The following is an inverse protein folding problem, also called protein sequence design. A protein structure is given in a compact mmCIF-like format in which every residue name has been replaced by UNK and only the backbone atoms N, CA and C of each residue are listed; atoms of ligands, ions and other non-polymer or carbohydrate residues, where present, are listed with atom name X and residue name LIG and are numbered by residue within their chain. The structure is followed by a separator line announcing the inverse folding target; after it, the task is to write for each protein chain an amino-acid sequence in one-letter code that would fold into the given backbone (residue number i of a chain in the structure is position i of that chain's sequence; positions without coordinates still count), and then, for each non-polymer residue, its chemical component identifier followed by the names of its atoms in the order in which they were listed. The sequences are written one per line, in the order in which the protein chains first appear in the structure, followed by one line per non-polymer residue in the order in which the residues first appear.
data_IF_528595512294
#
_entry.id   IF_528595512294
#
_cell.length_a   1.000
_cell.length_b   1.000
_cell.length_c   1.000
_cell.angle_alpha   90.00
_cell.angle_beta   90.00
_cell.angle_gamma   90.00
#
_symmetry.space_group_name_H-M   'P 1'
#
loop_
_entity.id
_entity.type
_entity.pdbx_description
1 polymer ?
#
# COMPACT_ATOMS: atom_id res chain seq x y z
N UNK A 1 37.02 55.36 17.78
CA UNK A 1 38.28 54.17 17.49
C UNK A 1 38.73 53.46 17.91
N UNK A 2 38.54 52.12 17.25
CA UNK A 2 39.19 50.79 17.39
C UNK A 2 40.65 50.66 17.23
N UNK A 3 41.69 49.91 17.89
CA UNK A 3 42.05 48.87 17.49
C UNK A 3 41.98 47.78 17.95
N UNK A 4 41.88 46.04 17.85
CA UNK A 4 42.95 45.17 17.83
C UNK A 4 43.46 44.81 19.03
N UNK A 5 42.57 43.47 19.69
CA UNK A 5 43.75 42.22 20.30
C UNK A 5 42.90 41.12 19.82
N UNK A 6 44.18 40.35 18.19
CA UNK A 6 43.74 39.03 18.28
C UNK A 6 44.75 37.82 18.71
N UNK A 7 44.07 36.59 19.05
CA UNK A 7 44.71 35.44 19.02
C UNK A 7 43.53 34.07 19.42
N UNK A 8 44.12 32.95 18.54
CA UNK A 8 43.79 31.87 18.18
C UNK A 8 44.73 31.15 17.75
N UNK A 9 45.54 29.34 17.73
CA UNK A 9 44.39 28.82 17.99
C UNK A 9 44.55 28.15 19.26
N UNK A 10 44.34 26.74 19.64
CA UNK A 10 43.11 25.50 18.51
C UNK A 10 42.51 24.62 19.18
N UNK A 11 42.77 23.18 19.00
CA UNK A 11 41.37 22.20 19.05
C UNK A 11 41.55 21.50 20.38
N UNK A 12 40.40 20.68 20.64
CA UNK A 12 39.57 20.17 21.74
C UNK A 12 39.30 18.48 20.49
N UNK A 13 40.20 17.35 20.60
CA UNK A 13 39.76 16.28 19.91
C UNK A 13 40.29 15.54 20.72
N UNK A 14 40.95 14.98 22.10
CA UNK A 14 41.56 14.18 22.42
C UNK A 14 40.43 13.62 23.63
N UNK A 15 39.30 14.25 23.95
CA UNK A 15 38.68 13.71 24.95
C UNK A 15 37.77 12.70 24.75
N UNK A 16 37.24 11.78 23.77
CA UNK A 16 36.10 11.60 23.10
C UNK A 16 36.43 10.03 22.77
N UNK A 17 37.95 9.73 22.72
CA UNK A 17 38.03 8.23 22.40
C UNK A 17 38.54 6.83 23.52
N UNK A 18 38.03 7.48 24.43
CA UNK A 18 38.56 6.50 25.65
C UNK A 18 37.16 6.00 26.76
N UNK A 19 35.83 6.17 26.09
CA UNK A 19 34.38 5.91 26.54
C UNK A 19 33.45 4.81 25.56
N UNK A 20 34.13 4.52 24.36
CA UNK A 20 33.75 3.35 24.01
C UNK A 20 33.45 2.14 24.25
N UNK A 21 34.79 1.30 24.53
CA UNK A 21 35.18 0.10 24.52
C UNK A 21 34.97 -0.57 25.62
N UNK A 22 33.87 -0.38 26.26
CA UNK A 22 32.73 -0.80 27.65
C UNK A 22 31.73 -0.85 27.46
N UNK A 23 30.90 -1.37 26.78
CA UNK A 23 29.67 -2.28 26.50
C UNK A 23 29.24 -3.14 25.55
N UNK A 24 29.68 -4.46 25.25
CA UNK A 24 29.30 -5.15 24.46
C UNK A 24 29.86 -6.39 24.41
N UNK A 25 28.36 -7.48 25.21
CA UNK A 25 28.45 -8.30 25.15
C UNK A 25 27.00 -9.02 25.99
N UNK A 26 26.01 -9.90 25.21
CA UNK A 26 25.34 -10.71 25.70
C UNK A 26 24.35 -11.10 24.26
N UNK A 27 24.57 -12.66 24.07
CA UNK A 27 23.95 -13.58 23.73
C UNK A 27 22.94 -13.53 22.36
N UNK A 28 22.68 -13.89 21.50
CA UNK A 28 21.48 -14.55 20.76
C UNK A 28 20.82 -15.78 21.12
N UNK A 29 18.92 -15.41 21.30
CA UNK A 29 18.46 -17.36 20.80
C UNK A 29 18.06 -17.50 19.69
N UNK A 30 18.24 -18.68 18.89
CA UNK A 30 17.72 -19.21 18.11
C UNK A 30 16.61 -19.50 17.32
N UNK A 31 15.95 -18.98 16.26
CA UNK A 31 14.69 -19.85 15.80
C UNK A 31 14.65 -21.41 15.68
N UNK A 32 14.00 -21.83 15.72
CA UNK A 32 13.73 -22.88 14.44
C UNK A 32 12.12 -22.70 13.48
N UNK A 33 12.93 -23.17 12.04
CA UNK A 33 12.27 -23.11 11.29
C UNK A 33 10.69 -24.18 11.01
N UNK A 34 9.62 -24.30 10.82
CA UNK A 34 8.88 -25.21 9.68
C UNK A 34 8.83 -24.95 8.27
N UNK A 35 9.10 -25.64 7.55
CA UNK A 35 8.48 -25.39 6.14
C UNK A 35 7.12 -26.12 6.29
N UNK A 36 5.87 -25.84 5.04
CA UNK A 36 5.13 -25.99 4.69
C UNK A 36 4.66 -25.78 3.05
N UNK A 37 4.64 -26.40 1.85
CA UNK A 37 4.59 -26.74 0.92
C UNK A 37 3.01 -26.47 0.12
N UNK A 38 2.67 -25.65 -0.03
CA UNK A 38 0.96 -25.70 -0.77
C UNK A 38 0.44 -25.31 -1.95
N UNK A 39 0.61 -25.62 -2.96
CA UNK A 39 0.05 -24.90 -4.29
C UNK A 39 -1.22 -25.26 -4.55
N UNK A 40 -2.14 -24.59 -4.74
CA UNK A 40 -3.39 -24.65 -6.47
C UNK A 40 -3.50 -23.28 -6.46
N UNK A 41 -3.78 -23.23 -8.05
CA UNK A 41 -4.76 -22.16 -8.34
C UNK A 41 -6.45 -22.28 -8.48
N UNK A 42 -6.58 -20.93 -9.27
CA UNK A 42 -7.98 -20.03 -8.65
C UNK A 42 -8.69 -20.79 -10.33
N UNK A 43 -9.92 -20.22 -9.90
CA UNK A 43 -11.00 -20.23 -10.60
C UNK A 43 -12.22 -19.34 -9.99
N UNK A 44 -12.56 -18.38 -10.37
CA UNK A 44 -13.34 -17.48 -11.05
C UNK A 44 -14.69 -17.34 -10.56
N UNK A 45 -15.40 -16.77 -10.33
CA UNK A 45 -16.76 -15.94 -9.97
C UNK A 45 -17.63 -16.96 -10.56
N UNK A 46 -18.97 -17.27 -9.39
CA UNK A 46 -19.93 -16.35 -10.75
C UNK A 46 -21.30 -16.53 -8.74
N UNK A 47 -22.07 -15.97 -9.46
CA UNK A 47 -23.33 -14.89 -8.12
C UNK A 47 -24.59 -16.40 -7.96
N UNK A 48 -25.14 -16.45 -6.79
CA UNK A 48 -26.37 -16.52 -6.85
C UNK A 48 -26.64 -15.85 -5.09
N UNK A 49 -27.79 -15.23 -5.23
CA UNK A 49 -28.81 -15.24 -3.98
C UNK A 49 -30.08 -16.41 -3.37
N UNK A 50 -29.64 -16.74 -2.11
CA UNK A 50 -30.39 -18.03 -1.55
C UNK A 50 -30.50 -17.44 -0.09
N UNK A 51 -31.65 -17.01 0.19
CA UNK A 51 -31.81 -17.11 1.60
C UNK A 51 -31.33 -18.16 2.75
N UNK A 52 -31.28 -17.76 4.15
CA UNK A 52 -30.75 -18.60 5.00
C UNK A 52 -32.30 -18.62 6.01
N UNK A 53 -32.76 -19.62 6.24
CA UNK A 53 -33.62 -20.10 7.02
C UNK A 53 -33.60 -21.04 7.96
N UNK A 54 -33.12 -20.91 9.64
CA UNK A 54 -32.70 -21.73 10.43
C UNK A 54 -33.41 -23.17 10.39
N UNK A 55 -33.15 -24.76 9.70
CA UNK A 55 -33.40 -25.68 10.21
C UNK A 55 -33.17 -26.47 11.90
N UNK A 56 -33.90 -25.49 12.55
CA UNK A 56 -33.75 -26.29 14.28
C UNK A 56 -34.81 -27.84 14.01
N UNK A 57 -33.64 -28.76 14.63
CA UNK A 57 -33.93 -30.63 14.31
C UNK A 57 -33.81 -30.64 15.87
N UNK A 58 -35.37 -30.77 16.73
CA UNK A 58 -34.97 -31.34 18.19
C UNK A 58 -35.04 -32.77 18.09
N UNK A 59 -34.65 -33.96 18.55
CA UNK A 59 -34.57 -34.96 19.03
C UNK A 59 -35.23 -35.14 20.26
N UNK A 60 -36.35 -35.28 20.69
CA UNK A 60 -37.30 -35.38 21.93
C UNK A 60 -36.50 -36.91 23.00
N UNK A 61 -36.44 -36.82 24.35
CA UNK A 61 -35.88 -38.16 25.11
C UNK A 61 -37.14 -38.77 24.86
N UNK A 62 -37.29 -40.28 24.88
CA UNK A 62 -38.33 -40.95 25.37
C UNK A 62 -37.97 -42.35 26.42
N UNK A 63 -38.36 -41.92 27.52
CA UNK A 63 -37.77 -43.28 28.53
C UNK A 63 -38.73 -44.57 27.90
N UNK A 64 -38.00 -45.59 28.25
CA UNK A 64 -38.88 -46.92 28.11
C UNK A 64 -38.34 -47.91 28.90
N UNK A 65 -38.69 -48.33 29.92
CA UNK A 65 -38.71 -49.06 30.55
C UNK A 65 -38.82 -50.41 29.71
N UNK A 66 -38.31 -51.70 30.09
CA UNK A 66 -38.56 -53.20 29.72
C UNK A 66 -38.16 -54.14 30.55
N UNK A 67 -39.62 -55.11 31.13
CA UNK A 67 -39.05 -56.23 32.02
C UNK A 67 -38.91 -57.07 31.55
N UNK A 68 -38.69 -58.02 32.67
CA UNK A 68 -38.26 -59.20 32.68
C UNK A 68 -39.20 -60.27 32.42
N UNK A 69 -39.13 -61.31 31.33
CA UNK A 69 -39.83 -62.16 30.69
C UNK A 69 -39.24 -63.48 31.23
N UNK A 70 -40.16 -64.55 31.70
CA UNK A 70 -40.76 -65.82 31.73
C UNK A 70 -40.82 -67.00 31.06
N UNK A 71 -40.43 -67.86 31.00
CA UNK A 71 -41.12 -68.79 30.56
C UNK A 71 -40.10 -70.18 30.74
N UNK A 72 -40.20 -71.08 31.94
CA UNK A 72 -41.49 -72.01 31.78
C UNK A 72 -41.30 -73.14 30.83
N UNK A 73 -40.53 -74.31 32.03
CA UNK A 73 -41.04 -75.73 31.87
C UNK A 73 -41.37 -76.47 30.46
N UNK A 74 -40.62 -77.53 30.44
CA UNK A 74 -41.05 -78.72 29.77
C UNK A 74 -40.62 -79.86 30.08
N UNK A 75 -41.81 -81.15 30.66
CA UNK A 75 -41.69 -81.51 31.51
C UNK A 75 -41.75 -83.35 30.90
N UNK A 76 -40.66 -84.01 31.06
CA UNK A 76 -40.61 -85.86 30.54
C UNK A 76 -39.62 -86.51 31.84
N UNK A 77 -40.88 -87.62 32.31
CA UNK A 77 -40.45 -88.34 32.97
C UNK A 77 -40.21 -89.67 32.57
N UNK A 78 -38.42 -90.13 33.14
CA UNK A 78 -38.34 -91.35 33.27
C UNK A 78 -37.56 -92.13 34.14
N UNK A 79 -37.96 -93.14 34.92
CA UNK A 79 -37.23 -93.75 36.15
C UNK A 79 -35.90 -94.70 35.77
N UNK A 80 -34.87 -94.74 36.38
CA UNK A 80 -34.72 -95.74 37.36
C UNK A 80 -32.89 -95.66 38.11
N UNK A 81 -32.93 -95.80 39.42
CA UNK A 81 -32.16 -96.17 40.63
C UNK A 81 -30.54 -95.92 40.47
N UNK A 82 -29.52 -96.01 41.09
CA UNK A 82 -28.62 -95.34 40.80
C UNK A 82 -27.24 -96.77 40.89
N UNK A 83 -25.97 -96.91 40.47
CA UNK A 83 -24.63 -97.17 40.90
C UNK A 83 -23.29 -96.78 40.19
N UNK A 84 -22.88 -96.46 41.56
CA UNK A 84 -21.28 -96.63 41.06
C UNK A 84 -20.48 -94.56 40.70
N UNK A 85 -20.60 -94.21 41.70
CA UNK A 85 -19.47 -93.64 42.60
C UNK A 85 -18.13 -93.32 41.90
N UNK A 86 -18.10 -92.23 41.23
CA UNK A 86 -16.36 -92.09 40.77
C UNK A 86 -16.10 -90.88 40.08
N UNK A 87 -17.07 -89.71 40.11
CA UNK A 87 -17.17 -88.33 39.53
C UNK A 87 -17.40 -87.24 40.55
N UNK A 88 -17.36 -87.17 41.39
CA UNK A 88 -17.92 -86.14 42.68
C UNK A 88 -16.81 -85.08 42.74
N UNK A 89 -15.85 -85.41 42.52
CA UNK A 89 -14.80 -84.44 42.63
C UNK A 89 -14.53 -83.27 41.68
N UNK A 90 -14.52 -83.15 40.32
CA UNK A 90 -14.28 -82.45 39.68
C UNK A 90 -15.54 -80.94 39.22
N UNK A 91 -16.80 -81.59 39.54
CA UNK A 91 -18.31 -80.61 39.00
C UNK A 91 -17.76 -79.91 40.39
N UNK A 92 -17.70 -79.77 41.95
CA UNK A 92 -17.90 -79.13 42.96
C UNK A 92 -16.68 -77.67 42.81
N UNK A 93 -15.65 -78.19 42.27
CA UNK A 93 -14.25 -77.15 41.65
C UNK A 93 -14.65 -75.98 40.84
N UNK A 94 -15.38 -77.22 39.73
CA UNK A 94 -15.49 -75.79 38.67
C UNK A 94 -17.06 -74.74 38.85
N UNK A 95 -17.28 -75.35 39.97
CA UNK A 95 -18.36 -74.39 40.30
C UNK A 95 -17.97 -73.35 41.02
N UNK A 96 -17.48 -73.48 41.91
CA UNK A 96 -16.88 -72.92 43.29
C UNK A 96 -15.30 -71.92 42.23
N UNK A 97 -15.03 -72.20 41.37
CA UNK A 97 -14.27 -71.57 40.25
C UNK A 97 -15.18 -70.63 39.65
N UNK A 98 -16.44 -70.76 38.86
CA UNK A 98 -17.67 -69.97 38.50
C UNK A 98 -18.12 -68.72 38.91
N UNK A 99 -18.15 -69.14 40.53
CA UNK A 99 -19.21 -68.01 41.33
C UNK A 99 -18.04 -67.42 41.83
N UNK A 100 -16.84 -67.49 41.78
CA UNK A 100 -15.86 -66.31 42.16
C UNK A 100 -15.50 -65.53 40.90
N UNK A 101 -15.77 -66.26 39.91
CA UNK A 101 -15.22 -65.32 38.23
C UNK A 101 -15.91 -64.54 38.37
N UNK A 102 -17.56 -64.63 38.97
CA UNK A 102 -18.72 -63.52 38.67
C UNK A 102 -18.51 -62.55 39.99
N UNK A 103 -18.19 -63.20 41.18
CA UNK A 103 -18.22 -62.00 42.36
C UNK A 103 -16.50 -60.80 41.70
N UNK A 104 -16.08 -61.26 41.43
CA UNK A 104 -14.94 -60.56 40.79
C UNK A 104 -15.31 -59.87 39.68
N UNK A 105 -16.06 -59.97 38.50
CA UNK A 105 -16.82 -59.29 37.65
C UNK A 105 -17.75 -58.46 37.97
N UNK A 106 -18.69 -58.74 39.19
CA UNK A 106 -19.19 -57.87 39.95
C UNK A 106 -18.89 -56.41 40.06
N UNK A 107 -17.50 -56.79 41.71
CA UNK A 107 -16.75 -55.83 41.78
C UNK A 107 -15.89 -55.00 40.69
N UNK A 108 -15.32 -55.29 39.83
CA UNK A 108 -14.99 -54.94 38.54
C UNK A 108 -16.43 -53.35 37.71
N UNK A 109 -17.19 -54.18 37.53
CA UNK A 109 -18.13 -53.70 37.25
C UNK A 109 -18.73 -52.25 38.26
N UNK A 110 -19.04 -52.40 39.66
CA UNK A 110 -19.30 -51.71 40.50
C UNK A 110 -17.92 -50.38 40.56
N UNK A 111 -16.99 -50.74 40.28
CA UNK A 111 -16.18 -50.15 40.47
C UNK A 111 -15.92 -48.66 39.06
N UNK A 112 -16.30 -49.20 37.95
CA UNK A 112 -16.62 -48.77 36.39
C UNK A 112 -18.27 -47.88 37.04
N UNK A 113 -18.70 -48.51 37.61
CA UNK A 113 -20.03 -47.50 37.50
C UNK A 113 -19.76 -46.24 38.73
N UNK A 114 -19.06 -46.56 39.36
CA UNK A 114 -18.77 -45.24 40.51
C UNK A 114 -17.77 -44.47 39.64
N UNK A 115 -16.73 -44.92 38.77
CA UNK A 115 -16.30 -43.92 38.03
C UNK A 115 -16.61 -43.30 37.02
N UNK A 116 -17.31 -43.93 36.19
CA UNK A 116 -18.26 -42.85 35.47
C UNK A 116 -19.53 -42.39 35.94
N UNK A 117 -19.95 -42.97 36.88
CA UNK A 117 -20.58 -41.64 37.65
C UNK A 117 -19.85 -40.48 38.17
N UNK A 118 -18.45 -40.12 38.91
CA UNK A 118 -17.65 -39.30 38.86
C UNK A 118 -17.57 -38.73 37.14
N UNK A 119 -17.45 -38.92 36.10
CA UNK A 119 -16.74 -38.71 35.39
C UNK A 119 -18.33 -37.62 34.64
N UNK A 120 -19.28 -38.30 34.63
CA UNK A 120 -20.45 -37.84 34.45
C UNK A 120 -20.62 -36.15 35.11
N UNK A 121 -20.14 -36.44 36.62
CA UNK A 121 -20.50 -34.67 37.29
C UNK A 121 -19.26 -34.06 36.72
N UNK A 122 -18.26 -34.51 36.36
CA UNK A 122 -16.92 -33.57 36.05
C UNK A 122 -17.07 -33.34 34.58
N UNK A 123 -18.04 -34.29 33.55
CA UNK A 123 -18.53 -33.22 32.69
C UNK A 123 -19.49 -32.84 32.58
N UNK A 124 -20.24 -32.59 33.12
CA UNK A 124 -21.40 -31.69 33.37
C UNK A 124 -20.85 -30.43 34.27
N UNK A 125 -19.92 -30.15 35.25
CA UNK A 125 -19.18 -28.90 35.65
C UNK A 125 -18.88 -28.50 34.59
N UNK A 126 -17.57 -28.87 33.63
CA UNK A 126 -16.93 -28.39 32.10
C UNK A 126 -18.18 -27.75 31.82
N UNK A 127 -19.70 -28.85 31.30
CA UNK A 127 -20.12 -28.26 30.24
C UNK A 127 -21.09 -26.68 30.73
N UNK A 128 -21.17 -26.72 32.39
CA UNK A 128 -21.75 -25.24 33.13
C UNK A 128 -20.93 -24.55 32.82
N UNK A 129 -19.39 -24.74 32.82
CA UNK A 129 -18.73 -23.50 33.16
C UNK A 129 -18.43 -23.12 31.24
N UNK A 130 -18.31 -24.10 30.43
CA UNK A 130 -18.11 -23.75 28.92
C UNK A 130 -19.79 -22.99 28.66
N UNK A 131 -20.99 -23.37 28.49
CA UNK A 131 -22.29 -22.37 28.65
C UNK A 131 -21.72 -21.03 29.10
N UNK A 132 -21.31 -20.53 30.63
CA UNK A 132 -21.08 -19.52 31.00
C UNK A 132 -19.67 -18.99 30.07
N UNK A 133 -19.06 -19.47 29.98
CA UNK A 133 -18.04 -18.53 28.51
C UNK A 133 -18.70 -17.90 27.80
N UNK A 134 -19.48 -18.98 26.55
CA UNK A 134 -20.49 -18.18 25.69
C UNK A 134 -21.43 -17.94 25.92
N UNK A 135 -21.88 -17.45 27.00
CA UNK A 135 -22.98 -16.64 27.18
C UNK A 135 -22.23 -15.07 27.65
N UNK A 136 -21.07 -14.91 28.42
CA UNK A 136 -20.45 -14.05 28.62
C UNK A 136 -19.65 -13.63 27.52
N UNK A 137 -19.25 -14.30 26.64
CA UNK A 137 -18.28 -14.04 25.06
C UNK A 137 -19.83 -13.41 24.32
N UNK A 138 -20.84 -13.85 24.10
CA UNK A 138 -21.54 -13.65 23.11
C UNK A 138 -22.22 -11.68 24.02
N UNK A 139 -22.41 -11.75 25.52
CA UNK A 139 -22.29 -10.55 25.62
C UNK A 139 -21.22 -9.07 25.92
N UNK A 140 -19.83 -10.06 25.94
CA UNK A 140 -19.53 -8.58 25.38
C UNK A 140 -18.88 -8.51 23.71
N UNK A 141 -19.30 -9.12 22.87
CA UNK A 141 -19.44 -9.18 21.83
C UNK A 141 -20.67 -8.07 21.17
N UNK A 142 -21.98 -8.44 21.88
CA UNK A 142 -22.41 -7.56 21.83
C UNK A 142 -22.71 -6.34 22.41
N UNK A 143 -21.91 -5.82 23.24
CA UNK A 143 -21.19 -4.60 23.82
C UNK A 143 -20.40 -3.77 22.68
N UNK A 144 -19.34 -4.74 21.84
CA UNK A 144 -18.49 -3.93 20.87
C UNK A 144 -19.12 -3.64 19.62
N UNK A 145 -19.95 -4.44 19.32
CA UNK A 145 -20.97 -4.31 18.26
C UNK A 145 -21.99 -2.94 18.47
N UNK A 146 -22.58 -2.94 19.28
CA UNK A 146 -23.47 -1.97 19.68
C UNK A 146 -22.28 -0.36 19.99
N UNK A 147 -21.17 -0.47 20.86
CA UNK A 147 -19.98 0.93 20.77
C UNK A 147 -19.81 0.92 19.31
N UNK A 148 -19.23 0.10 18.51
CA UNK A 148 -19.08 0.57 16.82
C UNK A 148 -19.92 0.99 16.14
N UNK A 149 -21.05 0.48 16.28
CA UNK A 149 -22.37 1.40 15.70
C UNK A 149 -22.33 2.80 16.43
N UNK A 150 -22.17 2.55 16.98
CA UNK A 150 -22.65 4.34 18.40
C UNK A 150 -21.56 5.36 17.11
N UNK A 151 -20.03 4.59 17.52
CA UNK A 151 -18.94 5.18 16.86
C UNK A 151 -19.18 5.73 15.26
N UNK A 152 -19.20 4.88 14.66
CA UNK A 152 -19.70 4.84 12.97
C UNK A 152 -21.01 5.84 12.79
N UNK A 153 -22.03 5.93 14.00
CA UNK A 153 -22.96 7.08 14.21
C UNK A 153 -22.22 8.27 13.97
N UNK A 154 -21.67 8.16 14.74
CA UNK A 154 -20.51 9.94 15.43
C UNK A 154 -20.06 10.19 14.28
N UNK A 155 -19.52 9.39 13.53
CA UNK A 155 -18.67 9.91 12.70
C UNK A 155 -18.71 9.70 11.26
N UNK A 156 -20.41 9.64 11.31
CA UNK A 156 -20.94 10.02 10.01
C UNK A 156 -22.05 10.98 9.97
N UNK A 157 -22.37 11.37 11.26
CA UNK A 157 -22.97 13.09 11.54
C UNK A 157 -21.97 13.90 11.50
N UNK A 158 -20.68 13.34 12.21
CA UNK A 158 -19.56 14.46 12.25
C UNK A 158 -19.08 15.08 10.55
N UNK A 159 -19.23 13.94 9.94
CA UNK A 159 -18.71 14.22 8.67
C UNK A 159 -19.67 15.01 7.72
N UNK A 160 -20.96 14.79 7.63
CA UNK A 160 -21.94 15.50 7.42
C UNK A 160 -22.30 16.92 7.86
N UNK A 161 -22.11 17.03 8.94
CA UNK A 161 -21.71 18.91 9.17
C UNK A 161 -20.37 19.39 8.80
N UNK A 162 -19.06 18.45 8.22
CA UNK A 162 -18.08 18.96 7.75
C UNK A 162 -18.27 19.35 6.34
N UNK A 163 -19.26 18.48 5.82
CA UNK A 163 -19.36 18.45 4.05
C UNK A 163 -20.49 19.64 4.25
N UNK A 164 -21.64 20.01 4.79
CA UNK A 164 -22.08 21.34 4.83
C UNK A 164 -21.34 22.39 5.61
N UNK A 165 -20.48 22.80 6.17
CA UNK A 165 -19.61 23.76 6.25
C UNK A 165 -18.82 23.99 4.68
N UNK A 166 -18.30 22.53 4.13
CA UNK A 166 -17.24 22.97 3.19
C UNK A 166 -18.22 23.61 1.99
N UNK A 167 -19.32 23.24 1.69
CA UNK A 167 -20.17 23.76 1.01
C UNK A 167 -20.82 24.78 1.17
N UNK A 168 -20.87 25.45 2.25
CA UNK A 168 -21.38 26.93 2.30
C UNK A 168 -20.13 27.63 2.36
N UNK A 169 -18.99 27.29 2.77
CA UNK A 169 -17.69 27.98 2.46
C UNK A 169 -17.63 27.98 1.03
N UNK A 170 -17.52 26.68 -0.14
CA UNK A 170 -17.45 26.86 -1.42
C UNK A 170 -18.37 27.66 -2.03
N UNK A 171 -19.52 27.94 -1.57
CA UNK A 171 -20.90 29.11 -2.10
C UNK A 171 -20.48 30.53 -1.36
N UNK A 172 -19.91 30.25 -0.57
CA UNK A 172 -19.46 32.09 0.03
C UNK A 172 -18.19 32.76 -1.05
N UNK A 173 -17.03 31.42 -1.23
CA UNK A 173 -16.02 32.15 -2.28
C UNK A 173 -16.70 32.01 -3.72
N UNK A 174 -17.80 31.49 -4.29
CA UNK A 174 -18.10 31.36 -5.50
C UNK A 174 -18.83 32.89 -5.78
N UNK A 175 -20.00 33.09 -4.41
CA UNK A 175 -20.09 34.11 -4.64
C UNK A 175 -19.24 35.87 -4.41
N UNK A 176 -18.25 35.53 -3.46
CA UNK A 176 -17.30 36.43 -3.67
C UNK A 176 -16.61 36.73 -4.75
N UNK A 177 -16.56 35.84 -5.15
CA UNK A 177 -15.60 35.22 -6.72
C UNK A 177 -16.67 36.19 -7.76
N UNK A 178 -17.85 35.31 -7.75
CA UNK A 178 -18.72 36.64 -9.04
C UNK A 178 -18.98 37.76 -8.48
N UNK A 179 -19.20 38.35 -7.20
CA UNK A 179 -19.36 39.90 -6.90
C UNK A 179 -17.84 40.79 -7.00
N UNK A 180 -16.75 39.96 -6.95
CA UNK A 180 -15.74 40.44 -7.00
C UNK A 180 -15.23 41.22 -8.65
N UNK A 181 -14.58 42.38 -8.69
CA UNK A 181 -14.38 42.60 -10.01
C UNK A 181 -13.36 42.03 -10.35
N UNK A 182 -12.62 41.09 -10.02
CA UNK A 182 -11.64 39.77 -10.39
C UNK A 182 -12.58 39.15 -11.37
N UNK A 183 -13.80 38.15 -10.55
CA UNK A 183 -14.38 37.19 -11.10
C UNK A 183 -15.42 38.06 -12.50
N UNK A 184 -16.12 39.55 -12.01
CA UNK A 184 -16.52 39.64 -13.56
C UNK A 184 -15.84 40.42 -14.43
N UNK A 185 -14.77 40.51 -14.37
CA UNK A 185 -13.33 41.11 -15.50
C UNK A 185 -13.17 39.90 -16.13
N UNK A 186 -13.31 38.73 -15.32
CA UNK A 186 -13.05 37.42 -15.99
C UNK A 186 -14.07 36.73 -16.53
N UNK A 187 -15.50 36.43 -16.16
CA UNK A 187 -16.42 36.51 -17.01
C UNK A 187 -16.23 36.92 -17.87
N UNK A 188 -16.45 38.70 -18.11
CA UNK A 188 -16.67 39.23 -19.23
C UNK A 188 -15.19 39.30 -20.58
N UNK A 189 -13.98 38.92 -20.34
CA UNK A 189 -13.17 38.30 -20.63
C UNK A 189 -13.46 36.71 -21.45
N UNK A 190 -13.76 36.21 -20.54
CA UNK A 190 -14.42 34.87 -21.67
C UNK A 190 -15.54 35.33 -22.48
N UNK A 191 -16.40 35.90 -22.22
CA UNK A 191 -17.37 36.30 -23.07
C UNK A 191 -17.04 36.99 -24.32
N UNK A 192 -16.04 37.89 -24.11
CA UNK A 192 -15.46 38.64 -25.59
C UNK A 192 -14.59 37.39 -26.05
N UNK A 193 -13.71 36.61 -25.50
CA UNK A 193 -13.14 35.68 -26.26
C UNK A 193 -14.24 35.26 -27.11
N UNK A 194 -14.88 34.29 -26.58
CA UNK A 194 -15.93 33.24 -27.30
C UNK A 194 -16.68 34.13 -28.49
N UNK A 195 -16.92 35.61 -27.95
CA UNK A 195 -17.60 36.19 -29.21
C UNK A 195 -16.40 36.60 -30.02
N UNK A 196 -14.91 36.75 -29.85
CA UNK A 196 -14.01 37.03 -31.00
C UNK A 196 -13.82 35.31 -31.51
N UNK A 197 -13.89 34.43 -31.36
CA UNK A 197 -13.68 33.22 -31.79
C UNK A 197 -14.84 32.83 -32.42
N UNK A 198 -16.59 33.04 -32.22
CA UNK A 198 -17.11 33.25 -32.71
C UNK A 198 -17.21 34.04 -33.65
N UNK A 199 -16.98 35.17 -33.76
CA UNK A 199 -16.60 36.14 -34.80
C UNK A 199 -15.45 35.54 -36.16
N UNK A 200 -14.51 34.89 -35.62
CA UNK A 200 -13.41 34.44 -36.57
C UNK A 200 -13.70 32.78 -36.75
N UNK A 201 -14.76 32.44 -36.50
CA UNK A 201 -15.25 31.09 -37.21
C UNK A 201 -16.14 31.91 -38.44
N UNK A 202 -17.03 32.85 -37.94
CA UNK A 202 -18.02 33.31 -38.93
C UNK A 202 -17.52 34.50 -40.10
N UNK A 203 -16.25 34.63 -39.87
CA UNK A 203 -15.59 35.07 -41.31
C UNK A 203 -15.07 34.12 -41.75
N UNK A 204 -14.45 32.96 -41.17
CA UNK A 204 -14.08 31.67 -41.32
C UNK A 204 -14.60 31.09 -42.58
N UNK A 205 -15.90 30.96 -42.36
CA UNK A 205 -17.39 30.72 -43.12
C UNK A 205 -17.55 31.09 -43.91
N UNK A 206 -18.04 33.09 -43.87
CA UNK A 206 -18.10 33.60 -45.63
C UNK A 206 -17.02 33.83 -45.89
N UNK A 207 -15.68 33.33 -45.74
CA UNK A 207 -14.46 32.91 -47.03
C UNK A 207 -14.97 31.93 -47.65
N UNK A 208 -14.88 31.00 -46.60
CA UNK A 208 -15.43 29.69 -47.55
C UNK A 208 -16.22 29.90 -48.50
N UNK A 209 -17.31 30.56 -48.01
CA UNK A 209 -18.23 30.69 -49.10
C UNK A 209 -18.09 31.86 -49.67
N UNK A 210 -17.42 32.70 -49.82
CA UNK A 210 -17.10 33.40 -50.94
C UNK A 210 -15.90 32.45 -51.57
N UNK A 211 -15.08 32.00 -51.81
CA UNK A 211 -14.57 30.75 -52.31
C UNK A 211 -15.16 29.73 -53.52
N UNK A 212 -16.53 29.19 -52.78
CA UNK A 212 -17.56 28.84 -53.56
C UNK A 212 -18.25 29.72 -54.52
N UNK A 213 -17.62 31.00 -54.55
CA UNK A 213 -18.44 32.30 -55.19
C UNK A 213 -17.58 32.63 -56.61
N UNK A 214 -17.23 30.99 -57.23
CA UNK A 214 -16.35 31.37 -58.69
C UNK A 214 -16.88 32.36 -59.43
N UNK A 215 -15.49 33.50 -59.23
CA UNK A 215 -16.16 34.71 -60.36
C UNK A 215 -14.47 34.66 -60.89
N UNK A 216 -14.67 33.83 -62.02
CA UNK A 216 -13.17 33.40 -62.97
C UNK A 216 -12.49 34.92 -63.48
N UNK A 217 -11.37 34.91 -63.98
CA UNK A 217 -10.13 35.04 -63.02
C UNK A 217 -8.99 36.09 -63.29
N UNK A 218 -7.83 35.43 -62.33
CA UNK A 218 -6.33 35.64 -62.82
C UNK A 218 -5.90 37.63 -63.52
N UNK A 219 -5.25 38.08 -62.28
CA UNK A 219 -4.04 39.48 -62.83
C UNK A 219 -2.65 38.98 -61.96
N UNK A 220 -1.64 38.50 -63.51
CA UNK A 220 0.03 38.90 -63.24
C UNK A 220 0.22 39.32 -61.75
N UNK A 221 0.96 38.20 -61.34
CA UNK A 221 2.28 38.16 -60.51
C UNK A 221 3.02 39.54 -60.23
N UNK A 222 3.55 39.57 -59.08
CA UNK A 222 4.43 40.48 -58.81
C UNK A 222 5.74 39.83 -57.82
N UNK A 223 7.10 40.34 -58.42
CA UNK A 223 7.98 39.64 -57.86
C UNK A 223 8.64 40.23 -56.64
N UNK A 224 9.01 39.53 -55.40
CA UNK A 224 9.61 39.83 -54.78
C UNK A 224 11.05 38.98 -54.21
N UNK A 225 11.86 39.67 -53.55
CA UNK A 225 13.40 39.26 -54.04
C UNK A 225 13.89 38.17 -53.09
N UNK A 226 14.95 37.19 -53.23
CA UNK A 226 15.64 36.57 -52.73
C UNK A 226 15.48 36.90 -50.92
N UNK A 227 15.66 35.60 -50.50
CA UNK A 227 15.94 35.19 -49.14
C UNK A 227 16.96 34.20 -48.97
N UNK A 228 17.83 34.51 -48.25
CA UNK A 228 19.07 33.74 -48.05
C UNK A 228 19.02 32.48 -47.83
N UNK A 229 19.82 31.32 -47.77
CA UNK A 229 20.53 30.52 -47.40
C UNK A 229 19.90 30.11 -45.91
N UNK A 230 19.31 29.78 -45.23
CA UNK A 230 19.35 29.52 -44.19
C UNK A 230 20.00 28.36 -43.41
N UNK A 231 21.17 28.22 -42.76
CA UNK A 231 21.98 27.28 -42.48
C UNK A 231 21.02 25.33 -41.69
N UNK A 232 21.39 24.65 -41.73
CA UNK A 232 20.60 23.60 -41.43
C UNK A 232 20.65 23.87 -39.87
N UNK A 233 19.28 24.06 -39.61
CA UNK A 233 18.83 24.35 -37.90
C UNK A 233 19.37 22.70 -37.23
N UNK A 234 20.26 22.47 -36.48
CA UNK A 234 19.69 21.04 -35.53
C UNK A 234 18.90 20.66 -34.86
N UNK A 235 18.34 19.39 -34.86
CA UNK A 235 17.25 18.74 -34.20
C UNK A 235 17.24 19.73 -32.87
N UNK A 236 15.83 20.42 -32.78
CA UNK A 236 15.97 21.12 -30.93
C UNK A 236 14.77 20.04 -30.79
N UNK A 237 15.56 19.38 -29.83
CA UNK A 237 15.26 18.15 -28.65
C UNK A 237 13.34 18.78 -28.25
N UNK A 238 12.46 18.61 -28.71
CA UNK A 238 11.43 18.88 -28.71
C UNK A 238 10.66 19.20 -26.85
N UNK A 239 10.05 20.21 -26.63
CA UNK A 239 9.39 20.16 -25.33
C UNK A 239 8.18 19.10 -25.04
N UNK A 240 8.50 17.64 -24.38
CA UNK A 240 7.95 16.93 -24.31
C UNK A 240 6.25 16.76 -24.56
N UNK A 241 6.47 16.08 -25.07
CA UNK A 241 4.59 16.44 -25.14
C UNK A 241 3.63 15.51 -24.33
N UNK A 242 2.45 15.84 -24.00
CA UNK A 242 1.94 14.94 -23.37
C UNK A 242 1.21 13.12 -23.46
N UNK A 243 1.80 12.12 -23.10
CA UNK A 243 1.18 11.35 -22.56
C UNK A 243 1.85 9.90 -23.78
N UNK A 244 2.41 8.98 -23.50
CA UNK A 244 2.92 7.97 -24.08
C UNK A 244 3.73 7.62 -24.63
N UNK A 245 4.48 8.94 -25.35
CA UNK A 245 5.69 8.32 -26.46
C UNK A 245 6.74 8.95 -26.09
N UNK A 246 7.08 10.24 -24.32
CA UNK A 246 8.37 10.81 -23.84
C UNK A 246 9.48 10.08 -24.22
N UNK A 247 9.63 8.79 -24.52
CA UNK A 247 10.90 7.94 -24.23
C UNK A 247 10.82 7.01 -25.22
N UNK A 248 10.19 7.13 -26.36
CA UNK A 248 10.21 5.96 -27.84
C UNK A 248 11.67 5.79 -28.08
N UNK A 249 12.30 7.21 -28.27
CA UNK A 249 13.28 7.21 -29.19
C UNK A 249 14.67 6.73 -28.16
N UNK A 250 14.55 7.05 -27.18
CA UNK A 250 15.39 6.80 -25.98
C UNK A 250 15.59 5.22 -25.47
N UNK A 251 14.10 4.64 -25.28
CA UNK A 251 14.04 3.64 -24.71
C UNK A 251 15.18 2.51 -24.77
N UNK A 252 16.21 2.62 -25.93
CA UNK A 252 17.18 1.37 -25.89
C UNK A 252 18.31 2.17 -24.83
N UNK A 253 18.45 3.16 -24.84
CA UNK A 253 19.26 3.79 -24.06
C UNK A 253 19.47 4.02 -22.36
N UNK A 254 17.97 3.96 -22.08
CA UNK A 254 17.10 3.96 -20.80
C UNK A 254 17.29 2.67 -20.34
N UNK A 255 17.19 1.42 -21.31
CA UNK A 255 17.54 -0.29 -20.37
C UNK A 255 18.95 -0.07 -20.33
N UNK A 256 19.88 0.18 -21.06
CA UNK A 256 21.23 0.29 -20.98
C UNK A 256 21.97 0.70 -19.97
N UNK A 257 21.38 1.89 -19.39
CA UNK A 257 21.24 2.49 -18.04
C UNK A 257 21.34 2.13 -17.10
N UNK A 258 19.56 1.20 -16.97
CA UNK A 258 19.07 0.47 -15.93
C UNK A 258 20.22 -0.92 -15.92
N UNK A 259 20.60 -1.41 -16.71
CA UNK A 259 21.32 -2.78 -16.88
C UNK A 259 22.60 -2.43 -17.22
N UNK A 260 22.89 -0.85 -17.14
CA UNK A 260 24.66 -0.73 -16.52
C UNK A 260 24.82 -0.68 -15.05
N UNK A 261 23.53 -0.24 -14.21
CA UNK A 261 23.66 0.07 -12.93
C UNK A 261 23.42 -1.64 -12.05
N UNK A 262 22.76 -2.20 -13.07
CA UNK A 262 22.81 -3.57 -12.38
C UNK A 262 23.70 -4.10 -12.13
N UNK A 263 24.32 -4.26 -13.71
CA UNK A 263 25.40 -5.22 -13.85
C UNK A 263 27.28 -4.69 -13.41
N UNK A 264 27.42 -3.28 -13.83
CA UNK A 264 28.03 -2.90 -13.17
C UNK A 264 27.90 -1.17 -12.52
N UNK A 265 27.49 -1.45 -11.79
CA UNK A 265 27.91 -0.62 -10.94
C UNK A 265 29.04 0.18 -10.63
N UNK A 266 29.12 1.69 -10.67
CA UNK A 266 30.28 2.88 -10.67
C UNK A 266 30.16 3.51 -9.42
N UNK A 267 30.89 2.66 -8.61
CA UNK A 267 30.94 3.61 -7.15
C UNK A 267 31.62 4.93 -6.82
N UNK A 268 32.18 5.00 -7.67
CA UNK A 268 33.10 6.33 -8.01
C UNK A 268 33.08 7.35 -9.27
N UNK A 269 32.02 7.09 -10.19
CA UNK A 269 31.53 7.70 -11.32
C UNK A 269 31.22 9.19 -10.97
N UNK A 270 31.10 9.94 -11.99
CA UNK A 270 31.06 11.35 -12.15
C UNK A 270 29.94 11.64 -11.52
N UNK A 271 29.72 13.20 -11.06
CA UNK A 271 28.91 13.58 -10.44
C UNK A 271 27.16 13.26 -11.44
N UNK A 272 26.11 13.11 -10.90
CA UNK A 272 25.39 12.64 -11.45
C UNK A 272 24.90 11.04 -11.97
N UNK A 273 25.88 10.48 -11.89
CA UNK A 273 25.39 8.84 -11.76
C UNK A 273 25.85 8.24 -10.89
N UNK A 274 24.63 7.05 -10.90
CA UNK A 274 24.47 6.25 -9.71
C UNK A 274 26.00 5.40 -9.15
N UNK A 275 25.99 5.92 -7.99
CA UNK A 275 27.16 5.09 -7.23
C UNK A 275 27.21 4.06 -6.15
N UNK A 276 25.83 3.38 -6.12
CA UNK A 276 25.05 2.82 -5.36
C UNK A 276 24.62 1.45 -6.08
N UNK A 277 24.58 0.10 -5.36
CA UNK A 277 24.28 -1.35 -5.96
C UNK A 277 22.35 -0.89 -6.83
N UNK A 278 22.31 -1.46 -7.55
CA UNK A 278 21.00 -1.12 -8.30
C UNK A 278 20.23 -2.80 -8.17
N UNK A 279 19.54 -2.96 -7.13
CA UNK A 279 18.78 -4.49 -7.55
C UNK A 279 17.86 -4.85 -8.72
N UNK A 280 17.07 -6.22 -9.19
CA UNK A 280 16.41 -6.58 -9.75
C UNK A 280 15.16 -5.61 -9.56
N UNK A 281 14.45 -5.39 -8.39
CA UNK A 281 13.30 -5.17 -8.11
C UNK A 281 13.62 -3.11 -8.26
N UNK A 282 14.68 -2.65 -7.95
CA UNK A 282 14.84 -1.37 -8.07
C UNK A 282 14.48 -0.92 -9.66
N UNK A 283 15.16 -1.96 -10.13
CA UNK A 283 15.27 -1.84 -12.04
C UNK A 283 14.03 -1.66 -12.62
N UNK A 284 12.81 -2.59 -11.85
CA UNK A 284 11.71 -3.16 -12.01
C UNK A 284 10.87 -2.05 -12.33
N UNK A 285 10.83 -1.50 -10.75
CA UNK A 285 10.22 -0.30 -10.19
C UNK A 285 10.48 1.26 -11.19
N UNK A 286 11.83 1.51 -11.64
CA UNK A 286 12.31 2.70 -12.45
C UNK A 286 11.71 2.26 -13.74
N UNK A 287 12.03 0.66 -14.23
CA UNK A 287 11.27 0.87 -16.23
C UNK A 287 10.07 0.96 -16.30
N UNK A 288 9.37 0.51 -15.18
CA UNK A 288 7.89 0.88 -15.16
C UNK A 288 7.32 2.29 -14.91
N UNK A 289 8.09 3.04 -14.65
CA UNK A 289 7.92 4.37 -14.34
C UNK A 289 8.16 5.10 -15.45
N UNK A 290 9.65 4.59 -16.52
CA UNK A 290 9.79 5.33 -17.42
C UNK A 290 8.52 4.52 -18.83
N UNK A 291 8.61 3.20 -18.93
CA UNK A 291 7.96 2.81 -19.97
C UNK A 291 6.33 2.52 -19.61
N UNK A 292 5.67 2.19 -18.21
CA UNK A 292 4.35 2.04 -18.46
C UNK A 292 3.76 3.41 -17.99
N UNK A 293 4.28 4.44 -17.16
CA UNK A 293 4.00 5.56 -16.60
C UNK A 293 4.43 6.58 -17.57
N UNK A 294 5.09 6.44 -18.47
CA UNK A 294 5.72 7.57 -19.24
C UNK A 294 6.93 8.79 -18.32
N UNK A 295 7.76 8.40 -17.21
CA UNK A 295 7.26 9.26 -16.87
C UNK A 295 6.68 10.35 -15.49
N UNK A 296 5.71 9.74 -15.64
CA UNK A 296 4.44 10.59 -14.70
C UNK A 296 3.83 9.61 -13.73
N UNK A 297 4.22 9.11 -12.74
CA UNK A 297 3.62 8.39 -11.93
C UNK A 297 3.64 7.83 -10.42
N UNK A 298 2.81 7.42 -9.94
CA UNK A 298 3.00 7.03 -8.40
C UNK A 298 3.81 5.56 -8.53
N UNK A 299 4.73 5.36 -7.46
CA UNK A 299 5.44 4.01 -6.96
C UNK A 299 5.08 3.36 -5.37
N UNK A 300 5.25 2.47 -5.30
CA UNK A 300 4.21 2.29 -3.59
C UNK A 300 6.10 2.13 -3.65
N UNK A 301 5.88 2.41 -2.37
CA UNK A 301 6.91 2.87 -1.60
C UNK A 301 7.56 1.30 -1.07
N UNK A 302 8.94 1.37 -1.16
CA UNK A 302 9.74 0.31 -0.61
C UNK A 302 9.81 -0.09 0.80
N UNK A 303 9.45 0.55 1.75
CA UNK A 303 9.22 0.16 3.29
C UNK A 303 10.51 0.96 3.88
N UNK A 304 11.32 1.42 3.26
CA UNK A 304 12.76 2.52 3.33
C UNK A 304 12.37 3.35 2.60
N UNK A 305 12.69 4.45 3.07
CA UNK A 305 13.42 5.67 2.40
C UNK A 305 14.61 6.28 2.02
N UNK A 306 15.00 5.65 1.88
CA UNK A 306 16.49 5.19 1.59
C UNK A 306 16.97 4.45 0.37
N UNK A 307 15.68 3.01 0.13
CA UNK A 307 15.06 3.08 -0.55
C UNK A 307 14.17 3.57 -2.04
N UNK A 308 13.81 4.46 -1.57
CA UNK A 308 12.68 5.35 -2.52
C UNK A 308 13.53 6.22 -3.17
N UNK A 309 15.08 6.73 -2.18
CA UNK A 309 15.70 7.68 -2.78
C UNK A 309 16.79 7.15 -3.81
N UNK A 310 16.95 5.80 -3.14
CA UNK A 310 18.16 4.69 -4.41
C UNK A 310 17.17 5.18 -6.44
N UNK A 311 15.96 4.56 -5.79
CA UNK A 311 15.36 4.58 -6.99
C UNK A 311 15.18 5.96 -7.56
N UNK A 312 14.48 6.92 -7.07
CA UNK A 312 14.75 8.22 -7.64
C UNK A 312 16.14 8.95 -8.25
N UNK A 313 17.12 8.45 -6.79
CA UNK A 313 18.33 8.77 -7.77
C UNK A 313 18.55 8.07 -9.42
N UNK A 314 18.37 6.79 -9.58
CA UNK A 314 18.79 6.10 -10.73
C UNK A 314 17.68 6.95 -11.62
N UNK A 315 16.35 7.27 -11.41
CA UNK A 315 16.05 7.92 -12.36
C UNK A 315 16.45 9.53 -13.03
N UNK A 316 16.76 10.38 -11.75
CA UNK A 316 17.45 11.35 -12.15
C UNK A 316 18.54 11.17 -12.81
N UNK A 317 20.13 10.21 -12.26
CA UNK A 317 20.73 10.10 -13.25
C UNK A 317 20.41 9.48 -14.57
N UNK A 318 19.63 8.85 -15.05
CA UNK A 318 18.94 8.52 -16.08
C UNK A 318 18.54 10.03 -17.29
N UNK A 319 17.88 10.73 -16.65
CA UNK A 319 17.32 11.87 -17.44
C UNK A 319 18.29 12.88 -17.55
N UNK A 320 19.29 12.75 -16.15
CA UNK A 320 20.32 13.83 -16.24
C UNK A 320 21.23 13.34 -17.56
N UNK A 321 21.39 12.09 -18.03
CA UNK A 321 22.11 11.82 -19.26
C UNK A 321 21.42 11.44 -20.47
N UNK A 322 20.37 11.88 -20.72
CA UNK A 322 19.26 12.00 -21.64
C UNK A 322 19.03 13.67 -22.01
N UNK A 323 18.96 14.48 -21.01
CA UNK A 323 18.50 15.91 -21.05
C UNK A 323 19.89 16.92 -20.71
N UNK A 324 20.76 16.56 -19.80
CA UNK A 324 21.84 17.07 -19.40
C UNK A 324 21.43 18.20 -18.34
N UNK A 325 22.23 19.58 -18.26
CA UNK A 325 21.83 20.15 -17.38
C UNK A 325 20.16 21.22 -17.20
N UNK A 326 19.46 20.77 -18.35
CA UNK A 326 18.26 20.78 -18.23
C UNK A 326 17.16 20.60 -17.68
N UNK A 327 17.27 19.58 -16.58
CA UNK A 327 17.01 18.73 -15.66
C UNK A 327 17.34 19.11 -14.40
N UNK A 328 15.89 20.23 -13.32
CA UNK A 328 15.86 20.20 -12.41
C UNK A 328 14.72 19.82 -11.15
N UNK A 329 15.94 18.97 -10.22
CA UNK A 329 14.78 17.96 -9.42
C UNK A 329 14.38 18.99 -8.76
N UNK A 330 13.18 18.88 -8.49
CA UNK A 330 12.83 19.62 -6.86
C UNK A 330 11.89 18.13 -6.03
N UNK A 331 12.60 18.34 -5.11
CA UNK A 331 11.94 17.35 -4.00
C UNK A 331 11.38 17.64 -2.96
N UNK A 332 9.74 17.05 -2.80
CA UNK A 332 8.85 17.48 -1.58
C UNK A 332 8.87 16.61 -0.84
N UNK A 333 9.21 16.87 0.40
CA UNK A 333 8.67 16.15 2.01
C UNK A 333 8.19 17.03 2.71
N UNK A 334 7.40 16.43 3.79
CA UNK A 334 6.70 17.41 4.68
C UNK A 334 7.55 18.35 6.00
N UNK A 335 8.54 17.39 6.12
CA UNK A 335 9.88 18.00 7.27
C UNK A 335 11.35 17.89 6.75
N UNK A 336 12.08 18.90 7.58
CA UNK A 336 13.25 19.14 7.40
C UNK A 336 14.16 17.80 7.48
N UNK A 337 13.49 17.07 8.29
CA UNK A 337 14.64 16.03 8.48
C UNK A 337 14.82 15.26 7.54
N UNK A 338 13.38 14.48 7.05
CA UNK A 338 13.59 14.10 5.51
C UNK A 338 14.22 14.94 4.79
N UNK A 339 14.23 16.24 4.89
CA UNK A 339 14.89 17.16 3.41
C UNK A 339 16.92 16.85 3.87
N UNK A 340 16.51 16.65 5.11
CA UNK A 340 17.69 16.09 5.78
C UNK A 340 18.54 15.05 4.81
N UNK A 341 17.51 13.97 5.02
CA UNK A 341 17.60 12.61 4.34
C UNK A 341 17.88 12.59 2.96
N UNK A 342 17.03 13.19 2.32
CA UNK A 342 16.66 13.32 0.68
C UNK A 342 18.04 13.86 0.61
N UNK A 343 18.43 15.25 1.02
CA UNK A 343 20.06 15.77 0.84
C UNK A 343 21.18 14.29 0.95
N UNK A 344 21.05 14.01 1.70
CA UNK A 344 22.32 12.90 2.18
C UNK A 344 22.32 11.76 1.08
N UNK A 345 21.12 11.20 1.41
CA UNK A 345 21.29 10.18 0.10
C UNK A 345 20.73 10.28 -1.17
N UNK A 346 20.98 11.82 -2.20
CA UNK A 346 21.31 11.92 -3.58
C UNK A 346 22.73 12.58 -3.16
N UNK A 347 23.04 12.97 -3.09
CA UNK A 347 24.58 13.64 -2.35
C UNK A 347 25.58 12.14 -2.41
N UNK A 348 24.97 10.75 -1.60
CA UNK A 348 25.59 9.48 -1.46
C UNK A 348 25.13 8.74 -2.91
N UNK A 349 24.27 8.63 -3.53
CA UNK A 349 23.79 7.84 -4.70
C UNK A 349 23.91 8.59 -5.69
N UNK A 350 24.53 9.91 -6.19
CA UNK A 350 24.81 10.75 -7.38
C UNK A 350 25.70 11.44 -7.23
N UNK A 351 26.51 11.13 -6.28
CA UNK A 351 27.98 11.91 -5.88
C UNK A 351 27.86 13.42 -6.19
N UNK A 352 26.84 14.27 -5.87
CA UNK A 352 26.46 15.73 -5.92
C UNK A 352 27.01 16.41 -4.80
N UNK A 353 27.86 17.70 -4.60
CA UNK A 353 27.87 18.27 -3.42
C UNK A 353 27.16 18.94 -2.95
N UNK A 354 27.59 20.00 -2.14
CA UNK A 354 26.87 21.43 -1.58
C UNK A 354 26.47 22.46 -2.62
N UNK A 355 27.43 22.70 -4.19
CA UNK A 355 27.10 23.77 -4.49
C UNK A 355 25.75 23.46 -5.87
N UNK A 356 25.42 21.86 -5.74
CA UNK A 356 24.61 21.18 -6.54
C UNK A 356 23.08 21.59 -6.19
N UNK A 357 22.49 21.77 -4.64
CA UNK A 357 21.38 22.59 -4.09
C UNK A 357 21.42 23.61 -3.92
N UNK A 358 20.01 24.06 -4.82
CA UNK A 358 20.04 25.76 -4.48
C UNK A 358 19.15 26.18 -5.84
N UNK A 359 18.67 27.14 -5.31
CA UNK A 359 17.20 27.59 -6.62
C UNK A 359 17.71 27.53 -8.07
N UNK A 360 18.39 28.08 -7.86
CA UNK A 360 18.67 27.67 -9.58
C UNK A 360 20.49 26.44 -9.87
N UNK A 361 20.35 25.57 -8.97
CA UNK A 361 21.27 24.42 -9.03
C UNK A 361 20.36 23.52 -9.57
N UNK A 362 21.43 22.20 -9.48
CA UNK A 362 20.25 21.04 -10.15
C UNK A 362 19.27 20.48 -9.26
N UNK A 363 19.73 20.32 -7.75
CA UNK A 363 18.39 20.34 -7.11
C UNK A 363 17.92 21.41 -6.01
N UNK A 364 16.90 20.81 -6.10
CA UNK A 364 16.23 22.19 -5.08
C UNK A 364 15.35 21.10 -4.11
N UNK A 365 15.11 21.59 -2.78
CA UNK A 365 13.88 21.06 -1.91
C UNK A 365 13.03 21.79 -1.36
N UNK A 366 11.87 21.31 -1.20
CA UNK A 366 10.75 22.28 -0.39
C UNK A 366 9.84 21.56 0.80
N UNK A 367 9.74 22.14 1.60
CA UNK A 367 8.44 21.50 2.61
C UNK A 367 6.87 21.75 1.69
N UNK A 368 6.87 23.07 1.25
CA UNK A 368 5.41 23.48 0.66
C UNK A 368 5.34 22.93 -0.89
N UNK A 369 4.59 22.04 -0.76
CA UNK A 369 3.72 21.79 -2.72
C UNK A 369 3.14 23.38 -3.29
N UNK A 370 2.68 24.45 -2.96
CA UNK A 370 2.79 25.52 -3.43
C UNK A 370 4.24 26.16 -3.74
N UNK A 371 5.48 26.60 -3.34
CA UNK A 371 6.33 27.20 -3.49
C UNK A 371 7.26 26.05 -4.50
N UNK A 372 7.03 24.64 -4.53
CA UNK A 372 7.40 23.89 -5.02
C UNK A 372 6.68 24.20 -6.81
N UNK A 373 5.11 24.53 -7.23
CA UNK A 373 4.59 24.53 -8.50
C UNK A 373 5.19 25.80 -9.13
N UNK A 374 5.11 26.85 -7.88
CA UNK A 374 5.67 28.25 -9.13
C UNK A 374 7.14 28.54 -9.24
N UNK A 375 8.00 27.57 -8.58
CA UNK A 375 8.98 27.62 -9.21
C UNK A 375 9.52 26.60 -10.35
N UNK A 376 8.53 25.40 -10.54
CA UNK A 376 8.40 24.27 -11.51
C UNK A 376 7.97 25.32 -12.87
N UNK A 377 7.14 26.16 -12.62
CA UNK A 377 6.52 27.60 -13.77
C UNK A 377 7.57 27.79 -14.26
N UNK A 378 8.31 28.50 -13.29
CA UNK A 378 9.45 29.55 -13.45
C UNK A 378 10.32 28.73 -14.68
N UNK A 379 10.72 27.43 -13.82
CA UNK A 379 11.87 26.63 -14.96
C UNK A 379 10.92 26.29 -16.12
N UNK A 380 9.83 25.67 -16.02
CA UNK A 380 8.98 25.73 -17.51
C UNK A 380 9.40 26.42 -18.41
N UNK A 381 9.10 27.56 -17.78
CA UNK A 381 9.49 29.52 -18.61
C UNK A 381 10.55 29.63 -19.07
N UNK A 382 11.49 28.88 -18.37
CA UNK A 382 13.21 29.08 -18.90
C UNK A 382 13.62 28.11 -19.35
N UNK A 383 12.63 27.02 -20.12
CA UNK A 383 13.04 26.05 -21.12
C UNK A 383 13.82 24.97 -20.63
N UNK A 384 13.55 25.03 -19.07
CA UNK A 384 14.73 23.47 -18.49
C UNK A 384 13.29 22.78 -17.86
N UNK A 385 13.10 21.31 -17.80
CA UNK A 385 12.69 20.60 -17.46
C UNK A 385 12.53 20.42 -15.65
N UNK A 386 11.41 20.62 -15.30
CA UNK A 386 11.16 20.27 -14.26
C UNK A 386 10.78 18.61 -13.79
N UNK A 387 12.09 18.43 -12.87
CA UNK A 387 11.45 16.66 -12.05
C UNK A 387 10.74 16.70 -10.78
N UNK A 388 9.79 16.35 -10.48
CA UNK A 388 9.14 16.45 -9.51
C UNK A 388 8.85 15.25 -8.64
N UNK A 389 10.02 15.47 -7.86
CA UNK A 389 9.78 14.18 -6.58
C UNK A 389 9.01 14.24 -5.41
N UNK A 390 8.26 13.36 -5.17
CA UNK A 390 7.01 13.21 -3.73
C UNK A 390 7.29 12.08 -2.73
N UNK A 391 7.97 12.58 -1.91
CA UNK A 391 8.24 11.85 -0.46
C UNK A 391 6.99 11.09 -0.05
N UNK A 392 7.16 9.83 0.39
CA UNK A 392 5.95 8.88 1.11
C UNK A 392 5.54 9.72 2.29
N UNK A 393 5.95 10.84 2.61
CA UNK A 393 4.59 11.89 3.99
C UNK A 393 4.02 12.12 3.21
N UNK A 394 3.47 12.75 1.33
CA UNK A 394 3.09 13.17 1.09
C UNK A 394 1.67 12.84 1.06
N UNK A 395 0.53 12.79 2.60
CA UNK A 395 -0.87 12.13 2.34
C UNK A 395 -1.39 13.08 0.93
N UNK A 396 -1.30 14.55 0.92
CA UNK A 396 -1.94 15.22 -0.21
C UNK A 396 -0.91 15.93 -1.36
N UNK A 397 -1.66 14.98 -2.34
CA UNK A 397 -1.06 15.85 -3.59
C UNK A 397 -1.31 16.74 -4.08
N UNK A 398 -0.93 18.21 -4.10
CA UNK A 398 -1.50 19.98 -5.06
C UNK A 398 -1.72 18.86 -6.14
N UNK A 399 -3.15 19.30 -6.95
CA UNK A 399 -3.14 19.22 -8.25
C UNK A 399 -2.73 19.56 -9.07
N UNK A 400 -1.91 21.09 -8.95
CA UNK A 400 -1.33 21.96 -9.53
C UNK A 400 0.26 21.51 -9.97
N UNK A 401 1.04 19.90 -8.86
CA UNK A 401 1.84 19.32 -9.49
C UNK A 401 1.88 18.55 -10.29
N UNK A 402 0.69 17.85 -10.97
CA UNK A 402 -0.07 16.95 -11.97
C UNK A 402 0.37 17.55 -13.08
N UNK A 403 0.13 18.90 -13.33
CA UNK A 403 0.12 19.66 -14.19
C UNK A 403 1.76 19.74 -15.62
N UNK A 404 2.60 19.00 -14.79
CA UNK A 404 3.97 18.95 -15.15
C UNK A 404 4.60 18.12 -15.63
N UNK A 405 5.47 17.72 -16.65
CA UNK A 405 5.84 16.55 -17.27
C UNK A 405 6.33 15.73 -16.81
N UNK A 406 6.94 15.49 -15.89
CA UNK A 406 7.72 14.75 -15.38
C UNK A 406 7.78 14.72 -14.04
N UNK A 407 6.68 13.48 -13.41
CA UNK A 407 7.02 13.60 -11.49
C UNK A 407 7.09 11.89 -11.18
N UNK A 408 7.51 11.44 -9.83
CA UNK A 408 7.74 10.65 -9.53
C UNK A 408 7.36 10.76 -8.03
N UNK A 409 5.73 10.01 -7.61
CA UNK A 409 5.86 10.18 -6.56
C UNK A 409 5.98 8.94 -5.56
N UNK A 410 5.99 8.70 -4.17
CA UNK A 410 6.29 7.18 -3.40
C UNK A 410 4.96 7.52 -2.67
N UNK A 411 3.52 6.36 -2.52
CA UNK A 411 2.72 6.58 -2.07
C UNK A 411 3.13 5.39 -0.85
N UNK A 412 3.07 5.75 0.49
CA UNK A 412 2.69 4.44 1.25
C UNK A 412 2.52 3.51 1.94
N UNK A 413 2.33 2.51 1.93
CA UNK A 413 1.99 1.48 1.55
C UNK A 413 0.55 1.50 2.71
N UNK A 414 -0.69 1.18 2.10
CA UNK A 414 -2.04 1.14 3.17
C UNK A 414 -2.01 0.23 4.33
N UNK A 415 -1.53 -0.89 4.67
CA UNK A 415 -1.45 -1.17 5.70
C UNK A 415 -0.48 -0.73 6.68
N UNK A 416 0.94 0.47 6.41
CA UNK A 416 1.49 1.11 7.28
C UNK A 416 0.58 2.53 7.81
N UNK A 417 -0.12 3.09 6.88
CA UNK A 417 -1.28 4.02 7.28
C UNK A 417 -2.20 3.81 8.66
N UNK A 418 -2.44 2.77 8.61
CA UNK A 418 -3.41 2.51 9.84
C UNK A 418 -2.75 2.27 10.70
N UNK A 419 -1.37 2.01 11.39
CA UNK A 419 -0.61 1.96 12.37
C UNK A 419 -0.24 3.51 13.08
N UNK A 420 -0.31 4.46 12.53
CA UNK A 420 -0.01 6.02 12.34
C UNK A 420 -1.82 6.02 13.58
N UNK A 421 -2.85 5.67 12.78
CA UNK A 421 -4.27 6.67 13.33
C UNK A 421 -4.02 5.52 14.56
N UNK A 422 -4.12 4.55 15.01
CA UNK A 422 -4.47 3.55 16.43
C UNK A 422 -3.28 4.41 17.33
N UNK A 423 -2.72 5.10 17.26
CA UNK A 423 -1.73 5.75 18.47
C UNK A 423 -1.97 7.64 19.20
N UNK A 424 -2.98 7.74 18.94
CA UNK A 424 -3.91 8.97 19.76
C UNK A 424 -5.19 9.11 20.53
#
# INVERSE_FOLDING_TARGET
MNPEASQTPEPIDERLAEKEEQNNAVEHPVNPSVESVGETGGVSSSENYATFEPLISNAEVVDTTVELTENSNGEFVAQSEPENTALGLEIESENHSLYAEAEQRVAELQKAEAALKEEIVQLQASYKNLQGQVSETQTSLGRLVQESLVQLEQRKQTLQISVEQLERRQERIRNEMRTTFAGTSQDLAIRVQGFKDYLTGSLQDLAVAAEQLQLTPSVVEREKPAVKEAKPVEPQSGIPQFAQQQFQDTTKQIRRLIDQYRNKPDYYGPAWQLRRTFEPIHAERVSNWFFTQGGRGGLRTMGSRLQNILIASAAISILHKLYGDRIRTLVLANTPERLGEWRRGLQDCLGIGRPDFGPDRGVVLFEASDALAQKADRLTKANQLPLIIIDDSEEQISLSLLQFPLWLAFAPDPKTVRNYDDDF
#
